data_IF_008129772971
#
_entry.id   IF_008129772971
#
_cell.length_a   1.000
_cell.length_b   1.000
_cell.length_c   1.000
_cell.angle_alpha   90.00
_cell.angle_beta   90.00
_cell.angle_gamma   90.00
#
_symmetry.space_group_name_H-M   'P 1'
#
loop_
_entity.id
_entity.type
_entity.pdbx_description
1 polymer ?
#
# COMPACT_ATOMS: atom_id res chain seq x y z
N UNK A 1 -29.83 -58.74 32.65
CA UNK A 1 -30.57 -57.02 33.14
C UNK A 1 -29.82 -56.46 33.68
N UNK A 2 -30.12 -55.26 33.20
CA UNK A 2 -28.75 -54.25 33.89
C UNK A 2 -28.64 -53.01 32.64
N UNK A 3 -29.90 -52.25 32.78
CA UNK A 3 -29.72 -50.76 32.00
C UNK A 3 -28.48 -49.89 32.65
N UNK A 4 -27.68 -49.14 31.06
CA UNK A 4 -26.72 -48.34 31.33
C UNK A 4 -27.12 -47.25 30.52
N UNK A 5 -27.31 -46.06 31.02
CA UNK A 5 -28.28 -44.46 30.73
C UNK A 5 -27.40 -43.87 29.55
N UNK A 6 -27.55 -43.99 28.52
CA UNK A 6 -27.05 -42.61 27.69
C UNK A 6 -27.86 -41.39 28.40
N UNK A 7 -26.99 -40.89 28.53
CA UNK A 7 -27.02 -39.22 28.86
C UNK A 7 -25.78 -38.59 29.30
N UNK A 8 -25.50 -37.57 28.13
CA UNK A 8 -24.62 -36.68 28.32
C UNK A 8 -24.56 -36.28 26.48
N UNK A 9 -25.83 -35.23 26.35
CA UNK A 9 -25.21 -34.20 26.79
C UNK A 9 -25.57 -32.92 25.50
N UNK A 10 -26.72 -32.57 25.37
CA UNK A 10 -27.13 -31.61 23.98
C UNK A 10 -25.91 -30.29 23.72
N UNK A 11 -25.22 -30.31 22.83
CA UNK A 11 -23.84 -29.33 22.43
C UNK A 11 -24.48 -28.06 22.19
N UNK A 12 -24.56 -27.73 23.47
CA UNK A 12 -25.43 -25.74 23.62
C UNK A 12 -24.63 -25.34 23.23
N UNK A 13 -25.08 -24.22 22.23
CA UNK A 13 -24.30 -22.49 22.14
C UNK A 13 -23.45 -22.61 23.37
N UNK A 14 -22.14 -22.17 22.70
CA UNK A 14 -21.04 -21.64 24.03
C UNK A 14 -21.09 -20.28 23.43
N UNK A 15 -22.01 -19.89 24.12
CA UNK A 15 -22.22 -18.17 24.47
C UNK A 15 -20.32 -17.93 25.05
N UNK A 16 -20.16 -17.32 23.75
CA UNK A 16 -17.97 -16.85 23.84
C UNK A 16 -18.85 -15.91 24.70
N UNK A 17 -17.90 -15.96 26.17
CA UNK A 17 -17.52 -15.48 27.11
C UNK A 17 -17.14 -14.24 26.84
N UNK A 18 -17.14 -12.72 27.28
CA UNK A 18 -16.76 -11.82 26.90
C UNK A 18 -15.44 -11.84 27.60
N UNK A 19 -14.53 -12.03 26.67
CA UNK A 19 -12.97 -12.36 27.78
C UNK A 19 -13.11 -10.76 28.64
N UNK A 20 -12.09 -10.77 29.91
CA UNK A 20 -11.87 -9.86 30.92
C UNK A 20 -10.84 -8.80 29.91
N UNK A 21 -11.65 -7.77 30.61
CA UNK A 21 -11.37 -6.57 30.25
C UNK A 21 -9.97 -6.25 30.36
N UNK A 22 -8.98 -6.05 29.05
CA UNK A 22 -7.40 -5.68 29.31
C UNK A 22 -6.97 -7.17 29.05
N UNK A 23 -8.02 -8.25 28.80
CA UNK A 23 -6.98 -9.57 28.49
C UNK A 23 -6.31 -9.46 26.87
N UNK A 24 -5.06 -9.92 26.54
CA UNK A 24 -4.77 -10.41 25.75
C UNK A 24 -5.96 -10.72 24.80
N UNK A 25 -7.00 -11.42 24.82
CA UNK A 25 -8.10 -11.65 24.03
C UNK A 25 -9.05 -10.38 23.93
N UNK A 26 -9.02 -9.69 24.69
CA UNK A 26 -10.09 -8.30 24.65
C UNK A 26 -9.38 -8.06 23.91
N UNK A 27 -8.12 -7.34 23.84
CA UNK A 27 -7.09 -6.30 23.21
C UNK A 27 -7.30 -6.97 21.02
N UNK A 28 -6.89 -8.02 21.09
CA UNK A 28 -7.32 -8.74 19.85
C UNK A 28 -8.40 -8.38 19.27
N UNK A 29 -9.81 -8.95 20.07
CA UNK A 29 -11.25 -8.58 19.24
C UNK A 29 -11.55 -7.21 19.09
N UNK A 30 -11.19 -6.66 20.00
CA UNK A 30 -11.92 -4.74 20.17
C UNK A 30 -10.46 -4.19 19.46
N UNK A 31 -9.74 -4.52 18.63
CA UNK A 31 -8.48 -3.49 17.89
C UNK A 31 -8.54 -2.43 17.32
N UNK A 32 -9.81 -2.49 16.26
CA UNK A 32 -10.44 -1.45 15.64
C UNK A 32 -10.95 -0.85 16.71
N UNK A 33 -11.61 -0.76 17.42
CA UNK A 33 -12.33 0.40 18.55
C UNK A 33 -11.14 0.65 19.27
N UNK A 34 -10.28 0.43 19.60
CA UNK A 34 -9.07 1.00 20.64
C UNK A 34 -8.30 1.92 19.72
N UNK A 35 -7.84 1.16 19.03
CA UNK A 35 -7.04 2.32 17.27
C UNK A 35 -8.29 3.44 17.49
N UNK A 36 -9.34 3.16 16.83
CA UNK A 36 -10.43 4.34 16.92
C UNK A 36 -10.11 5.20 17.59
N UNK A 37 -10.12 4.81 19.32
CA UNK A 37 -9.93 5.75 20.13
C UNK A 37 -8.74 6.64 20.28
N UNK A 38 -7.57 5.42 19.64
CA UNK A 38 -6.51 6.50 19.96
C UNK A 38 -6.45 7.51 18.59
N UNK A 39 -6.92 7.46 17.67
CA UNK A 39 -6.82 8.63 16.40
C UNK A 39 -7.77 9.42 17.10
N UNK A 40 -8.94 9.01 17.66
CA UNK A 40 -10.03 10.61 18.34
C UNK A 40 -9.23 11.43 19.59
N UNK A 41 -8.34 11.01 19.95
CA UNK A 41 -7.29 11.72 20.64
C UNK A 41 -6.45 12.51 20.40
N UNK A 42 -6.18 12.67 18.86
CA UNK A 42 -5.35 13.27 17.99
C UNK A 42 -6.16 14.46 17.70
N UNK A 43 -7.84 14.11 16.73
CA UNK A 43 -7.94 14.69 16.19
C UNK A 43 -8.84 15.68 17.07
N UNK A 44 -9.41 14.79 18.38
CA UNK A 44 -10.09 16.06 19.96
C UNK A 44 -8.86 17.19 19.65
N UNK A 45 -7.60 16.86 20.27
CA UNK A 45 -6.75 16.95 20.22
C UNK A 45 -6.23 18.40 19.83
N UNK A 46 -6.45 18.21 17.91
CA UNK A 46 -6.71 19.42 17.44
C UNK A 46 -7.61 20.49 17.50
N UNK A 47 -8.48 20.51 18.24
CA UNK A 47 -9.45 21.37 18.27
C UNK A 47 -9.45 22.47 19.42
N UNK A 48 -8.41 21.92 20.85
CA UNK A 48 -7.68 22.70 21.63
C UNK A 48 -6.61 23.24 21.48
N UNK A 49 -6.25 24.72 21.47
CA UNK A 49 -5.08 25.43 21.28
C UNK A 49 -4.02 24.95 21.71
N UNK A 50 -3.94 24.75 23.05
CA UNK A 50 -2.97 24.25 23.32
C UNK A 50 -2.03 22.91 23.07
N UNK A 51 -3.01 21.87 22.27
CA UNK A 51 -2.40 20.95 21.94
C UNK A 51 -2.30 20.75 20.60
N UNK A 52 -2.92 21.86 19.92
CA UNK A 52 -3.23 21.46 18.48
C UNK A 52 -1.70 21.32 17.78
N UNK A 53 -0.99 22.29 18.09
CA UNK A 53 0.45 22.39 17.57
C UNK A 53 0.98 20.80 17.30
N UNK A 54 1.33 19.85 18.72
CA UNK A 54 1.40 18.65 18.75
C UNK A 54 0.44 17.56 17.66
N UNK A 55 -0.50 17.74 17.82
CA UNK A 55 -1.84 16.92 17.05
C UNK A 55 -1.48 17.42 15.66
N UNK A 56 -1.02 18.47 15.33
CA UNK A 56 -0.87 18.37 13.41
C UNK A 56 0.26 18.03 13.48
N UNK A 57 1.21 17.92 13.59
CA UNK A 57 2.35 16.94 13.72
C UNK A 57 1.93 15.04 13.00
N UNK A 58 1.58 15.07 13.93
CA UNK A 58 0.66 13.56 13.24
C UNK A 58 -0.92 12.88 12.21
N UNK A 59 -0.93 14.43 12.21
CA UNK A 59 -2.08 14.37 10.85
C UNK A 59 -2.17 15.09 9.92
N UNK A 60 -1.71 16.26 9.99
CA UNK A 60 -1.54 17.11 8.79
C UNK A 60 -0.22 16.89 7.94
N UNK A 61 -0.07 16.82 6.88
CA UNK A 61 1.39 16.51 5.99
C UNK A 61 2.38 18.10 6.37
N UNK A 62 3.54 17.40 6.50
CA UNK A 62 4.59 18.53 7.11
C UNK A 62 5.28 18.60 6.14
N UNK A 63 5.68 19.70 6.34
CA UNK A 63 7.02 20.48 5.24
C UNK A 63 6.63 21.53 3.87
N UNK A 64 5.25 22.02 4.57
CA UNK A 64 4.45 22.98 3.52
C UNK A 64 4.99 24.02 3.05
N UNK A 65 5.32 24.59 1.98
CA UNK A 65 6.06 26.02 1.51
C UNK A 65 4.95 26.62 0.18
N UNK A 66 5.25 27.37 0.41
CA UNK A 66 4.01 28.61 -0.48
C UNK A 66 5.06 28.93 -1.31
N UNK A 67 4.75 28.25 -2.85
CA UNK A 67 5.43 29.49 -3.73
C UNK A 67 4.50 29.87 -5.27
N UNK A 68 5.02 31.06 -5.10
CA UNK A 68 4.10 32.36 -6.01
C UNK A 68 4.55 32.33 -7.29
N UNK A 69 3.68 31.63 -8.27
CA UNK A 69 4.26 31.06 -9.52
C UNK A 69 3.06 32.20 -10.30
N UNK A 70 3.98 33.40 -11.46
CA UNK A 70 3.08 34.28 -12.26
C UNK A 70 2.66 33.39 -13.31
N UNK A 71 1.67 33.36 -13.83
CA UNK A 71 0.63 32.50 -14.40
C UNK A 71 -0.34 33.77 -15.51
N UNK A 72 -0.60 33.38 -16.70
CA UNK A 72 -1.23 34.25 -17.66
C UNK A 72 -2.04 35.38 -17.01
N UNK A 73 -2.87 34.97 -15.94
CA UNK A 73 -4.39 35.25 -15.17
C UNK A 73 -3.91 35.88 -14.04
N UNK A 74 -2.30 35.87 -13.38
CA UNK A 74 -1.91 37.10 -12.46
C UNK A 74 -0.80 36.13 -11.48
N UNK A 75 -0.17 36.05 -10.29
CA UNK A 75 0.32 35.60 -9.37
C UNK A 75 -0.80 34.31 -8.78
N UNK A 76 -0.49 33.26 -8.92
CA UNK A 76 -1.11 31.79 -8.05
C UNK A 76 -0.51 31.65 -7.45
N UNK A 77 -0.66 31.53 -6.29
CA UNK A 77 0.34 31.03 -5.04
C UNK A 77 0.07 29.49 -4.76
N UNK A 78 0.89 28.37 -4.98
CA UNK A 78 0.55 27.09 -5.02
C UNK A 78 1.30 26.53 -3.72
N UNK A 79 0.67 25.87 -3.00
CA UNK A 79 0.97 25.29 -1.23
C UNK A 79 1.43 23.67 -2.08
N UNK A 80 3.19 23.58 -1.98
CA UNK A 80 3.74 22.27 -2.14
C UNK A 80 4.38 21.76 -1.16
N UNK A 81 5.28 20.74 -1.10
CA UNK A 81 5.48 19.77 0.00
C UNK A 81 6.98 19.24 -0.62
N UNK A 82 7.42 19.50 0.48
CA UNK A 82 8.62 18.50 0.71
C UNK A 82 8.70 17.07 1.51
N UNK A 83 9.97 16.27 1.19
CA UNK A 83 10.05 15.10 2.34
C UNK A 83 10.75 15.48 3.49
N UNK A 84 10.48 15.12 4.52
CA UNK A 84 10.96 15.09 5.78
C UNK A 84 10.93 14.19 6.70
N UNK A 85 12.08 14.19 8.02
CA UNK A 85 12.01 13.17 9.28
C UNK A 85 10.70 13.32 9.49
N UNK A 86 10.40 14.70 10.14
CA UNK A 86 8.95 14.57 10.96
C UNK A 86 7.64 13.66 9.99
N UNK A 87 7.60 13.54 9.04
CA UNK A 87 6.70 12.81 8.10
C UNK A 87 6.75 11.44 8.86
N UNK A 88 7.86 10.52 9.55
CA UNK A 88 7.34 9.45 10.74
C UNK A 88 6.14 9.83 11.46
N UNK A 89 6.01 10.57 12.01
CA UNK A 89 5.02 10.98 13.14
C UNK A 89 3.39 10.64 12.38
N UNK A 90 3.56 11.70 11.09
CA UNK A 90 2.18 11.21 9.78
C UNK A 90 2.08 9.93 9.43
N UNK A 91 2.91 9.11 9.19
CA UNK A 91 3.31 7.81 8.85
C UNK A 91 2.38 6.97 9.75
N UNK A 92 3.02 6.99 11.27
CA UNK A 92 2.94 6.17 12.16
C UNK A 92 1.05 6.62 12.47
N UNK A 93 0.56 7.50 12.31
CA UNK A 93 -0.71 8.21 12.72
C UNK A 93 -1.41 7.59 11.66
N UNK A 94 -1.25 7.41 10.16
CA UNK A 94 -1.75 6.62 9.23
C UNK A 94 -1.92 5.52 9.53
N UNK A 95 -0.81 4.44 9.81
CA UNK A 95 -0.46 3.06 9.76
C UNK A 95 -1.84 3.03 10.68
N UNK A 96 -2.07 3.88 11.94
CA UNK A 96 -3.51 3.09 12.97
C UNK A 96 -4.59 3.72 12.38
N UNK A 97 -4.62 4.52 11.37
CA UNK A 97 -5.52 4.74 10.66
C UNK A 97 -6.12 3.50 9.72
N UNK A 98 -4.91 3.16 9.35
CA UNK A 98 -5.27 1.42 8.29
C UNK A 98 -5.71 0.34 9.29
N UNK A 99 -5.22 0.43 10.61
CA UNK A 99 -6.06 -0.92 11.41
C UNK A 99 -7.08 -0.88 11.66
N UNK A 100 -7.58 0.79 12.15
CA UNK A 100 -9.34 1.20 12.13
C UNK A 100 -9.87 0.69 10.54
N UNK A 101 -9.62 1.04 9.39
CA UNK A 101 -9.92 0.96 8.12
C UNK A 101 -10.03 -0.88 7.49
N UNK A 102 -8.68 -1.43 8.45
CA UNK A 102 -9.01 -3.00 8.29
C UNK A 102 -9.79 -3.67 9.15
N UNK A 103 -10.02 -3.19 10.31
CA UNK A 103 -11.31 -4.02 10.71
C UNK A 103 -12.66 -3.56 10.01
N UNK A 104 -12.84 -2.42 9.72
CA UNK A 104 -14.12 -1.94 9.50
C UNK A 104 -14.36 -2.46 8.11
N UNK A 105 -13.26 -2.47 7.09
CA UNK A 105 -13.41 -3.92 5.86
C UNK A 105 -13.34 -4.97 6.52
N UNK A 106 -13.25 -5.83 7.19
CA UNK A 106 -13.32 -6.80 7.45
C UNK A 106 -14.23 -7.42 8.05
N UNK A 107 -15.23 -6.30 9.40
CA UNK A 107 -16.50 -6.43 9.76
C UNK A 107 -17.78 -6.45 9.00
N UNK A 108 -17.59 -5.22 8.16
CA UNK A 108 -18.90 -4.76 6.97
C UNK A 108 -18.44 -5.50 5.80
N UNK A 109 -17.65 -5.68 5.40
CA UNK A 109 -17.61 -6.32 3.72
C UNK A 109 -17.38 -7.30 3.56
N UNK A 110 -16.05 -8.46 4.18
CA UNK A 110 -15.67 -9.06 4.13
C UNK A 110 -16.13 -10.46 5.05
N UNK A 111 -16.73 -10.23 6.11
CA UNK A 111 -17.50 -10.96 7.00
C UNK A 111 -18.63 -11.62 6.38
N UNK A 112 -19.64 -10.32 5.91
CA UNK A 112 -20.83 -10.45 5.33
C UNK A 112 -20.40 -11.36 3.85
N UNK A 113 -19.70 -10.91 3.42
CA UNK A 113 -19.80 -12.02 1.83
C UNK A 113 -19.11 -13.62 2.03
N UNK A 114 -18.21 -13.46 3.59
CA UNK A 114 -17.57 -14.99 3.78
C UNK A 114 -18.91 -15.86 4.40
N UNK A 115 -20.08 -14.93 4.69
CA UNK A 115 -20.96 -15.66 5.95
C UNK A 115 -21.72 -16.02 4.61
N UNK A 116 -21.64 -15.27 3.46
CA UNK A 116 -22.95 -15.82 2.54
C UNK A 116 -22.25 -17.51 1.44
N UNK A 117 -20.64 -17.02 1.12
CA UNK A 117 -20.07 -17.73 0.00
C UNK A 117 -19.49 -19.22 1.21
N UNK A 118 -20.14 -19.57 2.89
CA UNK A 118 -19.75 -21.06 3.18
C UNK A 118 -18.58 -21.52 2.97
N UNK A 119 -17.13 -20.82 2.87
CA UNK A 119 -16.00 -20.91 2.48
C UNK A 119 -15.26 -21.97 3.44
N UNK A 120 -14.28 -22.94 3.47
CA UNK A 120 -13.64 -24.06 4.53
C UNK A 120 -12.55 -22.56 5.12
N UNK A 121 -11.90 -23.11 6.06
CA UNK A 121 -11.39 -22.29 7.48
C UNK A 121 -10.08 -22.11 6.28
N UNK A 122 -9.39 -23.10 5.65
CA UNK A 122 -8.47 -22.46 4.42
C UNK A 122 -8.63 -21.17 3.31
N UNK A 123 -9.77 -21.64 2.77
CA UNK A 123 -9.90 -21.12 1.66
C UNK A 123 -10.75 -19.23 2.27
N UNK A 124 -11.43 -19.47 3.52
CA UNK A 124 -11.76 -18.13 4.07
C UNK A 124 -10.33 -17.60 4.46
N UNK A 125 -9.19 -18.08 4.46
CA UNK A 125 -8.12 -16.90 4.80
C UNK A 125 -7.48 -16.46 3.73
N UNK A 126 -7.75 -17.10 2.72
CA UNK A 126 -7.28 -16.59 1.56
C UNK A 126 -8.26 -15.75 0.68
N UNK A 127 -9.48 -16.15 0.93
CA UNK A 127 -10.32 -15.08 0.88
C UNK A 127 -10.02 -13.78 1.15
N UNK A 128 -10.25 -13.55 2.07
CA UNK A 128 -10.23 -12.55 3.31
C UNK A 128 -8.68 -12.00 2.99
N UNK A 129 -7.60 -12.05 2.74
CA UNK A 129 -6.52 -11.74 2.46
C UNK A 129 -6.66 -10.88 0.85
N UNK A 130 -7.10 -11.80 0.33
CA UNK A 130 -7.66 -11.36 -1.04
C UNK A 130 -8.55 -10.24 -1.30
N UNK A 131 -9.09 -10.35 -0.71
CA UNK A 131 -10.08 -9.20 -0.51
C UNK A 131 -9.56 -7.63 0.32
N UNK A 132 -8.47 -8.11 1.45
CA UNK A 132 -7.94 -6.33 1.86
C UNK A 132 -7.01 -6.03 0.40
N UNK A 133 -6.71 -7.32 0.03
CA UNK A 133 -5.54 -6.36 -1.05
C UNK A 133 -6.06 -5.83 -2.04
N UNK A 134 -7.29 -6.95 -2.54
CA UNK A 134 -8.15 -6.11 -3.82
C UNK A 134 -8.66 -5.13 -3.63
N UNK A 135 -8.97 -4.48 -2.52
CA UNK A 135 -9.58 -3.32 -2.40
C UNK A 135 -8.28 -1.76 -1.92
N UNK A 136 -7.48 -2.44 -1.32
CA UNK A 136 -6.13 -1.79 -0.89
C UNK A 136 -5.57 -1.15 -2.68
N UNK A 137 -5.21 -2.45 -3.50
CA UNK A 137 -4.87 -2.17 -4.88
C UNK A 137 -5.49 -1.55 -5.87
N UNK A 138 -6.77 -1.64 -5.41
CA UNK A 138 -7.83 -0.62 -6.39
C UNK A 138 -8.03 0.77 -5.84
N UNK A 139 -8.20 1.30 -4.42
CA UNK A 139 -7.99 2.56 -4.02
C UNK A 139 -6.15 2.99 -4.29
N UNK A 140 -5.21 2.30 -4.72
CA UNK A 140 -3.95 2.71 -4.70
C UNK A 140 -3.70 2.70 -6.14
N UNK A 141 -4.20 2.40 -6.94
CA UNK A 141 -4.09 2.15 -8.55
C UNK A 141 -4.63 3.84 -8.55
N UNK A 142 -6.38 3.94 -8.11
CA UNK A 142 -6.87 4.97 -8.84
C UNK A 142 -6.15 6.15 -8.10
N UNK A 143 -5.52 6.22 -7.41
CA UNK A 143 -5.02 7.52 -6.34
C UNK A 143 -3.37 7.70 -6.83
N UNK A 144 -3.29 6.58 -7.90
CA UNK A 144 -1.46 6.78 -8.13
C UNK A 144 -2.57 7.26 -9.69
N UNK A 145 -3.27 6.83 -10.19
CA UNK A 145 -3.88 7.51 -11.38
C UNK A 145 -3.80 9.33 -11.40
N UNK A 146 -5.02 9.17 -10.54
CA UNK A 146 -5.35 11.08 -10.25
C UNK A 146 -3.62 11.53 -9.98
N UNK A 147 -3.06 11.20 -9.21
CA UNK A 147 -1.38 11.46 -8.97
C UNK A 147 -0.80 12.09 -10.63
N UNK A 148 -0.99 11.01 -11.26
CA UNK A 148 -0.14 11.03 -12.63
C UNK A 148 -1.32 11.92 -13.79
N UNK A 149 -2.18 12.02 -13.85
CA UNK A 149 -3.30 12.56 -13.87
C UNK A 149 -2.87 14.07 -13.79
N UNK A 150 -2.71 14.48 -12.55
CA UNK A 150 -2.18 16.04 -12.08
C UNK A 150 -0.78 16.39 -12.69
N UNK A 151 0.13 15.51 -12.63
CA UNK A 151 1.58 15.95 -13.78
C UNK A 151 1.28 15.51 -14.84
N UNK A 152 0.75 15.11 -15.69
CA UNK A 152 0.49 14.64 -17.36
C UNK A 152 -0.02 15.79 -17.67
N UNK A 153 -1.51 15.82 -17.12
CA UNK A 153 -2.45 17.68 -17.45
C UNK A 153 -1.45 18.56 -17.59
N UNK A 154 -0.77 18.46 -15.86
CA UNK A 154 0.22 20.39 -16.25
C UNK A 154 1.52 20.26 -16.67
N UNK A 155 1.56 18.47 -17.60
CA UNK A 155 3.14 18.84 -18.60
C UNK A 155 2.64 17.56 -19.86
N UNK A 156 2.75 18.07 -21.01
CA UNK A 156 2.70 16.90 -22.16
C UNK A 156 3.78 16.07 -22.48
N UNK A 157 4.38 16.12 -21.61
CA UNK A 157 5.66 15.18 -21.97
C UNK A 157 5.92 13.72 -20.66
N UNK A 158 5.90 12.48 -21.30
CA UNK A 158 6.14 11.24 -20.08
C UNK A 158 7.54 11.54 -19.44
N UNK A 159 8.36 11.65 -20.52
CA UNK A 159 9.88 12.08 -19.74
C UNK A 159 9.66 12.94 -18.68
N UNK A 160 8.93 13.89 -18.24
CA UNK A 160 8.72 14.39 -17.00
C UNK A 160 9.02 13.66 -15.52
N UNK A 161 8.51 12.51 -15.70
CA UNK A 161 8.92 11.10 -14.61
C UNK A 161 10.89 11.35 -14.18
N UNK A 162 11.14 12.18 -15.22
CA UNK A 162 12.95 12.26 -14.94
C UNK A 162 13.10 13.27 -15.06
N UNK A 163 13.07 14.69 -16.10
CA UNK A 163 13.13 15.40 -16.49
C UNK A 163 12.27 16.61 -15.57
N UNK A 164 13.63 17.45 -14.78
CA UNK A 164 13.56 18.43 -14.11
C UNK A 164 14.33 18.02 -12.73
N UNK A 165 14.47 16.44 -12.59
CA UNK A 165 15.23 16.39 -11.58
C UNK A 165 16.42 16.95 -11.14
N UNK A 166 17.36 17.79 -10.71
CA UNK A 166 16.14 17.62 -8.71
C UNK A 166 15.61 18.51 -8.90
N UNK A 167 15.36 19.42 -9.17
CA UNK A 167 14.35 20.96 -8.55
C UNK A 167 12.92 20.41 -8.88
N UNK A 168 12.41 20.04 -9.55
CA UNK A 168 11.13 19.97 -9.88
C UNK A 168 10.80 18.95 -9.13
N UNK A 169 11.71 17.80 -8.49
CA UNK A 169 10.89 16.25 -8.08
C UNK A 169 11.46 16.79 -6.34
N UNK A 170 11.99 17.12 -5.73
CA UNK A 170 12.31 17.87 -4.36
C UNK A 170 10.80 18.33 -4.26
N UNK A 171 9.68 18.77 -4.54
CA UNK A 171 8.46 19.56 -4.54
C UNK A 171 7.80 18.38 -5.14
N UNK A 172 6.52 18.39 -4.32
CA UNK A 172 5.24 17.48 -4.49
C UNK A 172 3.97 18.11 -4.14
N UNK A 173 3.21 17.78 -5.02
CA UNK A 173 1.56 18.16 -4.75
C UNK A 173 1.41 17.44 -3.50
N UNK A 174 0.18 18.07 -2.74
CA UNK A 174 -0.65 16.96 -1.69
C UNK A 174 -0.98 15.97 -2.29
N UNK A 175 -1.69 15.81 -3.07
CA UNK A 175 -1.91 14.42 -3.46
C UNK A 175 -0.60 13.28 -3.65
N UNK A 176 0.49 13.88 -4.08
CA UNK A 176 1.82 12.88 -4.17
C UNK A 176 1.84 12.32 -2.94
N UNK A 177 2.23 13.38 -2.14
CA UNK A 177 2.22 13.09 -0.68
C UNK A 177 1.73 12.43 0.24
N UNK A 178 0.44 12.96 0.21
CA UNK A 178 -0.63 11.65 0.70
C UNK A 178 -0.77 10.36 0.11
N UNK A 179 -0.42 10.21 -1.08
CA UNK A 179 0.20 8.88 -1.73
C UNK A 179 1.02 8.12 -1.01
N UNK A 180 2.11 8.67 -1.02
CA UNK A 180 3.61 8.01 -0.68
C UNK A 180 2.95 8.10 1.10
N UNK A 181 2.66 8.82 1.89
CA UNK A 181 2.34 8.61 3.27
C UNK A 181 1.66 7.26 3.70
N UNK A 182 0.66 7.36 2.54
CA UNK A 182 -0.53 6.35 3.20
C UNK A 182 -0.16 4.99 2.31
N UNK A 183 0.58 5.05 1.37
CA UNK A 183 1.19 3.21 0.98
C UNK A 183 2.03 3.07 1.95
N UNK A 184 3.25 3.66 2.32
CA UNK A 184 3.51 3.26 3.54
C UNK A 184 3.30 2.98 4.55
N UNK A 185 2.48 3.64 5.06
CA UNK A 185 1.37 3.78 6.09
C UNK A 185 0.53 2.05 5.79
N UNK A 186 0.33 2.12 5.19
CA UNK A 186 -0.29 0.62 4.85
C UNK A 186 0.78 -0.43 5.02
N UNK A 187 1.46 -0.39 4.30
CA UNK A 187 2.34 -1.85 4.51
C UNK A 187 2.99 -1.40 5.86
N UNK A 188 3.16 -0.55 6.72
CA UNK A 188 3.76 -0.83 8.28
C UNK A 188 2.01 -1.24 9.15
N UNK A 189 1.05 -1.02 9.11
CA UNK A 189 -0.03 -1.14 9.82
C UNK A 189 -0.20 -2.98 9.63
N UNK A 190 0.56 -3.70 8.38
CA UNK A 190 0.35 -5.04 8.47
C UNK A 190 1.46 -5.36 9.32
N UNK A 191 1.90 -5.41 9.95
CA UNK A 191 2.92 -5.88 11.37
C UNK A 191 2.07 -6.01 12.28
N UNK A 192 1.40 -4.70 12.84
CA UNK A 192 0.10 -5.34 14.20
C UNK A 192 -0.73 -6.22 13.57
N UNK A 193 -1.23 -6.08 12.42
CA UNK A 193 -2.32 -7.27 11.60
C UNK A 193 -2.01 -8.54 11.92
N UNK A 194 -0.40 -8.98 11.60
CA UNK A 194 -0.01 -9.82 11.85
C UNK A 194 0.04 -10.90 13.26
N UNK A 195 -0.10 -9.95 14.13
CA UNK A 195 -0.70 -9.98 15.88
C UNK A 195 -1.87 -9.95 15.67
N UNK A 196 -2.98 -9.31 15.58
CA UNK A 196 -4.03 -9.41 15.67
C UNK A 196 -4.95 -10.17 14.83
N UNK A 197 -4.17 -10.79 13.68
CA UNK A 197 -4.92 -11.90 12.59
C UNK A 197 -4.34 -13.33 13.22
N UNK A 198 -3.39 -13.40 14.59
CA UNK A 198 -2.65 -14.54 15.46
C UNK A 198 -2.26 -15.70 13.79
N UNK A 199 -1.39 -14.61 12.95
CA UNK A 199 -1.08 -15.98 12.08
C UNK A 199 0.25 -16.37 12.35
N UNK A 200 0.49 -17.71 11.65
CA UNK A 200 1.35 -18.80 11.78
C UNK A 200 2.74 -18.09 11.21
N UNK A 201 3.61 -18.19 11.45
CA UNK A 201 4.89 -17.96 12.14
C UNK A 201 5.77 -18.03 10.57
N UNK A 202 5.51 -18.98 9.51
CA UNK A 202 5.69 -19.42 8.31
C UNK A 202 4.87 -18.15 7.20
N UNK A 203 4.07 -17.64 7.74
CA UNK A 203 3.14 -16.86 6.82
C UNK A 203 3.42 -15.57 7.34
N UNK A 204 4.05 -15.11 8.29
CA UNK A 204 4.37 -13.93 9.24
C UNK A 204 6.08 -13.77 8.14
N UNK A 205 6.87 -14.67 7.89
CA UNK A 205 8.21 -14.53 7.27
C UNK A 205 7.86 -13.65 5.85
N UNK A 206 6.70 -14.62 5.17
CA UNK A 206 6.60 -14.32 3.80
C UNK A 206 5.90 -13.09 3.18
N UNK A 207 4.82 -13.01 4.50
CA UNK A 207 4.13 -11.47 3.81
C UNK A 207 5.36 -10.02 4.63
N UNK A 208 5.89 -10.15 5.92
CA UNK A 208 7.09 -9.50 6.46
C UNK A 208 7.97 -8.64 5.20
N UNK A 209 8.47 -10.11 4.51
CA UNK A 209 9.52 -9.70 3.30
C UNK A 209 8.77 -9.09 2.14
N UNK A 210 7.51 -9.55 1.87
CA UNK A 210 6.87 -8.42 0.96
C UNK A 210 6.45 -7.31 1.52
N UNK A 211 6.41 -7.00 2.77
CA UNK A 211 5.86 -5.73 3.02
C UNK A 211 7.22 -4.69 3.40
N UNK A 212 8.06 -5.28 3.51
CA UNK A 212 9.44 -4.91 3.86
C UNK A 212 9.92 -4.15 2.04
N UNK A 213 9.78 -5.04 1.51
CA UNK A 213 10.19 -4.55 -0.35
C UNK A 213 8.99 -3.44 -0.64
N UNK A 214 8.19 -3.67 -0.22
CA UNK A 214 7.28 -2.06 -0.56
C UNK A 214 7.82 -0.55 0.47
N UNK A 215 7.82 -1.01 1.78
CA UNK A 215 8.44 -0.30 2.48
C UNK A 215 9.68 0.50 2.30
N UNK A 216 10.67 -0.32 1.74
CA UNK A 216 11.47 -0.26 1.24
C UNK A 216 11.59 0.61 -0.15
N UNK A 217 11.04 0.37 -1.11
CA UNK A 217 10.63 0.77 -2.49
C UNK A 217 10.27 2.17 -2.19
N UNK A 218 8.75 2.16 -1.77
CA UNK A 218 8.22 3.58 -1.16
C UNK A 218 9.03 4.76 -0.41
N UNK A 219 9.85 4.32 0.71
CA UNK A 219 10.92 5.09 1.20
C UNK A 219 11.91 5.46 0.57
N UNK A 220 12.56 4.82 -0.19
CA UNK A 220 14.05 4.97 -1.01
C UNK A 220 13.45 6.07 -2.06
N UNK A 221 12.13 5.91 -2.74
CA UNK A 221 12.26 6.79 -3.59
C UNK A 221 11.49 7.61 -2.86
N UNK A 222 10.88 7.87 -1.58
CA UNK A 222 10.40 9.22 -0.78
C UNK A 222 11.50 10.16 -0.71
N UNK A 223 12.89 9.47 -0.12
CA UNK A 223 13.79 10.27 0.70
C UNK A 223 14.65 10.81 -0.91
N UNK A 224 14.50 10.28 -2.20
CA UNK A 224 15.64 10.60 -2.32
C UNK A 224 15.04 11.12 -3.75
N UNK A 225 14.16 11.45 -3.76
CA UNK A 225 13.14 12.81 -4.61
C UNK A 225 12.96 11.52 -5.46
N UNK A 226 12.39 10.18 -6.07
CA UNK A 226 12.20 9.55 -7.00
C UNK A 226 10.65 9.03 -6.93
N UNK A 227 9.93 10.12 -6.32
CA UNK A 227 8.54 9.58 -6.53
C UNK A 227 7.61 9.19 -7.18
N UNK A 228 7.75 10.30 -8.33
CA UNK A 228 7.17 10.46 -9.78
C UNK A 228 7.33 9.14 -10.45
N UNK A 229 8.64 8.52 -10.04
CA UNK A 229 8.96 7.18 -11.21
C UNK A 229 8.18 6.00 -10.16
N UNK A 230 8.37 5.74 -8.96
CA UNK A 230 7.66 5.17 -7.99
C UNK A 230 5.89 5.34 -7.83
N UNK A 231 5.46 6.19 -8.17
CA UNK A 231 3.76 6.43 -8.30
C UNK A 231 3.45 5.72 -9.57
N UNK A 232 3.96 5.69 -11.09
CA UNK A 232 3.82 5.09 -12.16
C UNK A 232 3.79 3.94 -11.78
N UNK A 233 5.06 3.29 -11.24
CA UNK A 233 5.52 1.42 -11.42
C UNK A 233 4.39 1.23 -10.17
N UNK A 234 4.03 1.50 -9.41
CA UNK A 234 3.17 1.37 -8.37
C UNK A 234 1.56 1.38 -9.16
N UNK A 235 1.35 1.96 -9.94
CA UNK A 235 0.03 2.25 -11.01
C UNK A 235 0.20 0.98 -11.22
N UNK A 236 0.89 0.82 -12.11
CA UNK A 236 1.31 -0.42 -13.27
C UNK A 236 1.04 -1.81 -12.69
N UNK A 237 1.53 -2.21 -11.45
CA UNK A 237 2.00 -2.89 -9.94
C UNK A 237 0.19 -2.93 -9.50
N UNK A 238 -0.41 -2.46 -8.86
CA UNK A 238 -1.44 -2.10 -8.56
C UNK A 238 -2.93 -2.63 -9.33
N UNK A 239 -2.88 -1.95 -10.38
CA UNK A 239 -3.86 -2.78 -11.73
C UNK A 239 -3.47 -4.27 -11.47
N UNK A 240 -2.74 -4.19 -12.11
CA UNK A 240 -2.21 -6.22 -12.09
C UNK A 240 -2.80 -6.82 -11.20
N UNK A 241 -2.31 -6.24 -9.44
CA UNK A 241 -2.91 -6.86 -8.37
C UNK A 241 -4.51 -7.21 -8.22
N UNK A 242 -4.99 -5.73 -8.97
CA UNK A 242 -6.76 -5.25 -8.13
C UNK A 242 -7.04 -6.42 -9.70
N UNK A 243 -6.62 -6.60 -10.85
CA UNK A 243 -7.20 -7.82 -11.50
C UNK A 243 -7.53 -9.35 -10.68
N UNK A 244 -5.85 -9.76 -10.43
CA UNK A 244 -5.76 -11.15 -9.91
C UNK A 244 -6.49 -11.22 -8.51
N UNK A 245 -6.37 -10.62 -7.85
CA UNK A 245 -7.44 -10.88 -6.10
C UNK A 245 -9.14 -10.57 -6.39
N UNK A 246 -9.41 -9.60 -7.75
CA UNK A 246 -10.67 -9.35 -7.74
C UNK A 246 -11.49 -11.11 -8.58
N UNK A 247 -10.51 -11.10 -9.40
CA UNK A 247 -10.81 -12.82 -9.98
C UNK A 247 -10.60 -13.47 -9.29
N UNK A 248 -9.81 -13.80 -8.25
CA UNK A 248 -9.57 -14.58 -7.05
C UNK A 248 -10.55 -14.56 -6.29
N UNK A 249 -11.46 -13.47 -5.73
CA UNK A 249 -12.73 -13.21 -4.75
C UNK A 249 -13.53 -14.03 -5.78
N UNK A 250 -13.84 -13.52 -7.05
CA UNK A 250 -14.99 -13.85 -8.05
C UNK A 250 -14.96 -15.64 -7.74
N UNK A 251 -13.44 -16.56 -7.97
CA UNK A 251 -13.33 -18.22 -7.84
C UNK A 251 -14.04 -18.58 -6.61
N UNK A 252 -13.45 -17.30 -5.58
CA UNK A 252 -14.18 -18.04 -4.52
C UNK A 252 -15.35 -17.62 -4.07
N UNK A 253 -16.36 -16.77 -4.70
CA UNK A 253 -17.94 -16.67 -4.70
C UNK A 253 -18.01 -17.66 -5.59
N UNK A 254 -17.64 -18.77 -6.29
CA UNK A 254 -18.42 -19.86 -6.85
C UNK A 254 -18.78 -19.09 -8.63
N UNK A 255 -18.31 -18.06 -8.97
CA UNK A 255 -18.51 -16.86 -10.52
C UNK A 255 -17.24 -17.60 -11.28
N UNK A 256 -17.56 -18.53 -11.31
CA UNK A 256 -16.27 -19.90 -12.12
C UNK A 256 -15.85 -18.67 -13.66
N UNK A 257 -17.21 -18.75 -14.56
CA UNK A 257 -16.47 -18.39 -15.70
C UNK A 257 -16.08 -16.65 -15.49
N UNK A 258 -16.88 -15.90 -14.91
CA UNK A 258 -16.09 -14.74 -14.76
C UNK A 258 -14.81 -14.51 -14.33
N UNK A 259 -14.78 -15.52 -13.04
CA UNK A 259 -13.18 -15.72 -12.58
C UNK A 259 -12.22 -16.29 -13.39
N UNK A 260 -12.96 -17.27 -14.01
CA UNK A 260 -11.93 -17.54 -15.80
C UNK A 260 -11.38 -16.97 -16.68
N UNK A 261 -12.13 -16.03 -16.49
CA UNK A 261 -12.08 -14.69 -17.75
C UNK A 261 -11.31 -13.39 -17.06
N UNK A 262 -11.22 -12.90 -16.03
CA UNK A 262 -10.62 -12.48 -15.45
C UNK A 262 -8.97 -12.75 -14.64
N UNK A 263 -8.69 -13.74 -14.86
CA UNK A 263 -7.66 -14.77 -14.94
C UNK A 263 -6.75 -14.54 -16.04
N UNK A 264 -7.70 -14.72 -17.19
CA UNK A 264 -7.20 -14.27 -18.72
C UNK A 264 -6.48 -13.50 -18.59
N UNK A 265 -7.40 -12.26 -18.11
CA UNK A 265 -7.04 -10.79 -18.60
C UNK A 265 -5.87 -10.69 -17.88
N UNK A 266 -5.90 -11.16 -16.51
CA UNK A 266 -4.86 -10.71 -15.35
C UNK A 266 -3.44 -11.33 -16.13
N UNK A 267 -3.27 -12.85 -17.05
CA UNK A 267 -2.17 -13.59 -17.18
C UNK A 267 -1.47 -12.00 -18.57
N UNK A 268 -2.69 -11.32 -19.21
CA UNK A 268 -2.32 -10.59 -20.52
C UNK A 268 -1.49 -9.45 -19.51
N UNK A 269 -2.28 -8.79 -19.06
CA UNK A 269 -2.10 -7.82 -18.26
C UNK A 269 -0.50 -7.45 -17.21
N UNK A 270 -0.92 -8.84 -16.59
CA UNK A 270 0.77 -9.01 -16.18
C UNK A 270 1.86 -9.01 -16.40
N UNK A 271 1.85 -9.77 -17.92
CA UNK A 271 3.09 -9.76 -19.12
C UNK A 271 3.32 -8.19 -19.22
N UNK A 272 2.16 -7.34 -19.42
CA UNK A 272 2.22 -6.14 -19.76
C UNK A 272 3.17 -5.45 -19.25
N UNK A 273 2.34 -4.80 -17.56
CA UNK A 273 2.95 -4.37 -16.98
C UNK A 273 4.66 -4.78 -16.57
N UNK A 274 4.65 -6.00 -16.45
CA UNK A 274 6.52 -6.58 -16.39
C UNK A 274 7.41 -5.86 -17.07
N UNK A 275 6.94 -6.13 -18.72
CA UNK A 275 7.39 -5.29 -19.43
C UNK A 275 7.71 -3.67 -19.39
N UNK A 276 6.14 -3.36 -19.21
CA UNK A 276 6.79 -1.60 -19.60
C UNK A 276 7.13 -0.99 -17.84
N UNK A 277 7.20 -1.72 -16.90
CA UNK A 277 8.10 -1.48 -15.25
C UNK A 277 9.28 -1.82 -15.94
N UNK A 278 9.83 -2.61 -16.23
CA UNK A 278 11.47 -2.84 -16.86
C UNK A 278 11.46 -1.33 -18.00
N UNK A 279 11.09 -1.42 -19.20
CA UNK A 279 11.50 -0.04 -20.09
C UNK A 279 11.56 1.01 -19.44
N UNK A 280 10.27 1.12 -18.38
CA UNK A 280 10.43 2.85 -18.07
C UNK A 280 11.53 2.82 -16.75
N UNK A 281 11.86 2.04 -16.80
CA UNK A 281 13.07 1.76 -15.31
C UNK A 281 14.19 2.29 -16.12
N UNK A 282 14.55 1.44 -17.57
CA UNK A 282 15.59 1.65 -18.10
C UNK A 282 15.53 2.89 -18.78
N UNK A 283 14.35 3.40 -18.93
CA UNK A 283 14.11 4.48 -19.58
C UNK A 283 14.81 6.09 -18.39
N UNK A 284 14.01 5.59 -17.43
CA UNK A 284 14.39 6.57 -16.34
C UNK A 284 15.86 6.79 -15.90
N UNK A 285 16.35 5.36 -15.60
CA UNK A 285 17.86 5.57 -14.86
C UNK A 285 18.86 5.52 -15.97
N UNK A 286 18.64 4.75 -16.83
CA UNK A 286 19.69 4.05 -18.10
C UNK A 286 20.46 5.57 -19.15
N UNK A 287 18.54 6.51 -19.44
CA UNK A 287 18.99 6.77 -20.29
C UNK A 287 18.26 8.56 -19.86
N UNK A 288 17.66 8.14 -19.16
CA UNK A 288 17.13 10.13 -18.45
C UNK A 288 17.56 10.68 -17.56
N UNK A 289 17.64 10.01 -16.47
CA UNK A 289 18.58 10.65 -15.25
C UNK A 289 20.14 10.53 -15.55
N UNK A 290 20.73 10.08 -16.47
CA UNK A 290 22.39 9.58 -16.60
C UNK A 290 22.28 11.12 -17.41
N UNK A 291 21.54 12.24 -17.85
CA UNK A 291 21.58 13.12 -18.87
C UNK A 291 21.80 14.74 -17.42
N UNK A 292 21.52 13.89 -16.12
CA UNK A 292 21.83 14.90 -15.49
C UNK A 292 22.32 14.46 -13.76
N UNK A 293 23.63 13.57 -14.40
CA UNK A 293 24.57 13.06 -13.50
C UNK A 293 25.18 13.77 -12.56
N UNK A 294 24.97 13.72 -11.21
CA UNK A 294 26.05 14.33 -10.02
C UNK A 294 27.15 13.37 -9.87
N UNK A 295 28.42 14.08 -9.79
CA UNK A 295 29.83 13.27 -9.16
C UNK A 295 29.53 12.81 -7.78
N UNK A 296 28.85 13.62 -6.99
CA UNK A 296 28.04 13.18 -5.35
C UNK A 296 26.92 13.11 -5.17
N UNK A 297 26.30 13.08 -4.06
CA UNK A 297 25.40 13.07 -3.23
C UNK A 297 25.08 14.10 -2.69
N UNK A 298 24.29 15.08 -2.79
CA UNK A 298 24.15 16.73 -2.12
C UNK A 298 22.78 16.49 -1.58
N UNK A 299 22.60 16.45 -0.45
CA UNK A 299 21.15 16.05 0.79
C UNK A 299 20.51 17.90 0.54
N UNK A 300 21.64 19.29 0.55
CA UNK A 300 21.12 20.17 0.21
C UNK A 300 20.32 20.57 -1.00
N UNK A 301 20.62 20.43 -2.05
CA UNK A 301 20.06 20.47 -2.81
C UNK A 301 19.17 18.97 -3.75
N UNK A 302 18.80 18.34 -2.73
CA UNK A 302 17.68 17.07 -2.60
C UNK A 302 18.56 16.66 -4.05
N UNK A 303 19.89 16.43 -4.78
CA UNK A 303 20.09 15.63 -5.54
C UNK A 303 21.02 14.29 -5.05
N UNK A 304 20.21 13.45 -5.32
CA UNK A 304 20.86 11.93 -5.14
C UNK A 304 21.18 11.25 -5.98
N UNK A 305 21.52 11.54 -7.35
CA UNK A 305 21.18 11.24 -8.77
C UNK A 305 22.41 11.13 -9.27
N UNK A 306 24.18 10.05 -7.94
CA UNK A 306 24.82 9.77 -8.87
C UNK A 306 24.61 8.68 -9.65
N UNK A 307 25.72 8.39 -10.57
CA UNK A 307 25.89 7.03 -11.24
C UNK A 307 25.72 5.40 -9.95
N UNK A 308 26.36 5.75 -9.03
CA UNK A 308 26.00 4.59 -7.79
C UNK A 308 24.35 4.03 -7.66
N UNK A 309 24.19 5.54 -7.03
CA UNK A 309 22.64 5.16 -7.00
C UNK A 309 21.80 4.88 -8.18
N UNK A 310 21.69 5.15 -9.54
CA UNK A 310 21.31 5.26 -10.72
C UNK A 310 21.63 3.81 -10.67
N UNK A 311 22.43 3.31 -10.92
CA UNK A 311 22.96 1.83 -11.60
C UNK A 311 22.43 1.16 -10.37
N UNK A 312 22.22 0.86 -9.08
CA UNK A 312 21.70 0.44 -7.99
C UNK A 312 20.27 0.27 -8.25
N UNK A 313 19.86 1.35 -8.28
CA UNK A 313 18.30 1.57 -8.83
C UNK A 313 17.72 0.88 -9.67
N UNK A 314 17.96 1.13 -11.00
CA UNK A 314 18.18 -0.09 -12.09
C UNK A 314 18.44 -1.32 -11.93
N UNK A 315 18.89 -2.09 -11.16
CA UNK A 315 19.85 -3.49 -11.04
C UNK A 315 18.38 -3.87 -9.69
N UNK A 316 17.77 -3.11 -8.92
CA UNK A 316 17.31 -3.70 -7.97
C UNK A 316 15.59 -3.84 -8.81
N UNK A 317 15.41 -3.12 -9.18
CA UNK A 317 13.91 -3.01 -9.68
C UNK A 317 13.74 -3.76 -11.01
N UNK A 318 15.09 -3.64 -11.60
CA UNK A 318 14.88 -4.92 -12.80
C UNK A 318 15.08 -6.12 -12.23
N UNK A 319 15.79 -6.28 -11.46
CA UNK A 319 15.86 -8.02 -10.71
C UNK A 319 14.13 -8.00 -9.79
N UNK A 320 13.49 -7.07 -8.96
CA UNK A 320 12.35 -7.30 -9.20
C UNK A 320 11.48 -7.77 -10.03
N UNK A 321 11.23 -7.08 -11.22
CA UNK A 321 10.65 -7.28 -11.97
C UNK A 321 10.73 -9.15 -12.69
N UNK A 322 12.16 -9.26 -12.89
CA UNK A 322 12.20 -10.60 -13.15
C UNK A 322 11.86 -11.77 -12.23
N UNK A 323 12.11 -11.36 -10.51
CA UNK A 323 11.78 -12.50 -9.79
C UNK A 323 10.42 -12.46 -9.95
N UNK A 324 9.50 -11.40 -10.02
CA UNK A 324 8.16 -11.58 -10.25
C UNK A 324 7.81 -12.67 -11.26
N UNK A 325 8.74 -12.05 -12.60
CA UNK A 325 8.07 -12.85 -14.27
C UNK A 325 8.71 -14.55 -13.56
N UNK A 326 9.91 -15.01 -12.85
CA UNK A 326 10.21 -16.16 -13.28
C UNK A 326 8.99 -16.93 -11.35
N UNK A 327 8.46 -16.17 -10.40
CA UNK A 327 7.04 -16.91 -9.84
C UNK A 327 6.05 -16.90 -11.20
N UNK A 328 5.63 -16.28 -11.77
CA UNK A 328 4.65 -16.35 -12.53
C UNK A 328 4.47 -17.22 -13.85
N UNK A 329 6.08 -17.34 -14.18
CA UNK A 329 6.60 -18.71 -15.04
C UNK A 329 6.46 -20.00 -14.70
N UNK A 330 7.07 -19.99 -13.36
CA UNK A 330 7.07 -21.26 -12.19
C UNK A 330 5.66 -21.73 -12.35
N UNK A 331 4.84 -20.88 -11.60
CA UNK A 331 3.21 -21.39 -11.04
C UNK A 331 2.31 -21.50 -12.23
N UNK A 332 2.99 -21.45 -13.86
CA UNK A 332 2.33 -21.40 -15.13
C UNK A 332 2.76 -23.03 -15.68
N UNK A 333 4.06 -23.04 -15.84
CA UNK A 333 4.62 -24.39 -15.92
C UNK A 333 4.48 -25.66 -14.66
N UNK A 334 4.46 -25.32 -13.47
CA UNK A 334 3.86 -26.11 -12.71
C UNK A 334 2.27 -26.73 -12.85
N UNK A 335 2.04 -26.20 -13.39
CA UNK A 335 0.23 -26.86 -14.34
C UNK A 335 0.11 -27.54 -14.87
N UNK A 336 1.22 -27.82 -15.96
CA UNK A 336 1.29 -28.63 -16.98
C UNK A 336 2.13 -29.49 -16.68
N UNK A 337 2.85 -29.91 -15.53
CA UNK A 337 3.11 -30.96 -14.87
C UNK A 337 2.52 -31.58 -13.86
#
# INVERSE_FOLDING_TARGET
>A
MGVETRRTAAGGRHKKTTPPIFSHEFVIQNHGDIMSCVLMVFIVGLMFPLSASMCSVFVAPQYNETVNVTSELGPVSLTLYRNGPADIFTILFYAVAWVVVHAVIQEYILDKLQRKARLSKVKTFKFTESGHMSLFALYSACHAAYVIMDFVQNYTDVKRIWLGYPDEHRWMNLNMKLFAILQISYWIHQFPEFYFQKMKADEIRQRTFYSVLHICFIGAAYIMNFMRFAVVLLALEYISQTLFHFSRLLHFLEKKDIAKNGFTLWNVVFLIVRLASSVLTVMTFWYGLRQSESAYIDVASGNYNTAYVRLNCLLVVLSLQLIQLWNFTSFHVGRFK
#
